data_IF_297282637199
#
_entry.id   IF_297282637199
#
_cell.length_a   1.000
_cell.length_b   1.000
_cell.length_c   1.000
_cell.angle_alpha   90.00
_cell.angle_beta   90.00
_cell.angle_gamma   90.00
#
_symmetry.space_group_name_H-M   'P 1'
#
loop_
_entity.id
_entity.type
_entity.pdbx_description
1 polymer ?
#
# COMPACT_ATOMS: atom_id res chain seq x y z
N UNK A 1 13.39 0.70 -39.04
CA UNK A 1 12.60 2.00 -38.56
C UNK A 1 11.30 1.85 -38.37
N UNK A 2 10.58 1.02 -37.95
CA UNK A 2 8.87 0.63 -37.62
C UNK A 2 9.36 0.58 -35.79
N UNK A 3 10.74 0.04 -35.52
CA UNK A 3 10.73 0.11 -33.91
C UNK A 3 11.22 1.42 -33.09
N UNK A 4 11.98 2.44 -33.70
CA UNK A 4 12.12 3.75 -33.66
C UNK A 4 11.30 4.65 -33.41
N UNK A 5 9.47 4.32 -34.48
CA UNK A 5 8.53 5.28 -34.34
C UNK A 5 7.85 4.54 -32.91
N UNK A 6 7.93 3.67 -32.88
CA UNK A 6 7.00 3.02 -31.63
C UNK A 6 7.70 2.87 -30.10
N UNK A 7 9.01 3.49 -30.11
CA UNK A 7 9.53 3.96 -28.85
C UNK A 7 9.35 5.65 -28.67
N UNK A 8 9.04 6.38 -29.37
CA UNK A 8 9.11 7.62 -29.67
C UNK A 8 7.32 7.69 -29.79
N UNK A 9 6.48 7.10 -30.01
CA UNK A 9 5.35 7.03 -29.64
C UNK A 9 4.87 7.08 -28.11
N UNK A 10 5.57 5.32 -27.35
CA UNK A 10 5.74 5.40 -26.22
C UNK A 10 5.91 6.79 -25.50
N UNK A 11 7.15 7.14 -25.65
CA UNK A 11 7.98 8.49 -25.05
C UNK A 11 6.78 9.71 -25.10
N UNK A 12 6.37 9.85 -26.16
CA UNK A 12 5.42 10.90 -25.89
C UNK A 12 4.44 10.63 -25.36
N UNK A 13 3.31 8.99 -25.37
CA UNK A 13 2.38 8.56 -24.38
C UNK A 13 2.70 8.58 -23.23
N UNK A 14 4.07 8.67 -22.64
CA UNK A 14 4.40 8.06 -21.20
C UNK A 14 4.84 10.07 -20.99
N UNK A 15 5.01 10.63 -21.64
CA UNK A 15 5.34 12.20 -21.37
C UNK A 15 3.78 12.98 -20.98
N UNK A 16 2.81 12.33 -21.96
CA UNK A 16 1.71 13.20 -21.84
C UNK A 16 0.70 12.48 -20.30
N UNK A 17 1.05 11.35 -19.92
CA UNK A 17 0.83 10.41 -19.17
C UNK A 17 1.33 11.83 -17.78
N UNK A 18 2.46 12.01 -18.00
CA UNK A 18 2.98 12.38 -16.61
C UNK A 18 2.79 13.98 -16.75
N UNK A 19 1.86 14.75 -17.54
CA UNK A 19 2.13 16.14 -17.76
C UNK A 19 0.47 16.13 -16.79
N UNK A 20 -0.15 14.94 -17.12
CA UNK A 20 -1.75 14.83 -16.44
C UNK A 20 -1.72 14.91 -15.65
N UNK A 21 -0.78 14.27 -14.36
CA UNK A 21 -0.74 14.24 -13.30
C UNK A 21 -0.29 15.47 -12.41
N UNK A 22 0.37 16.54 -13.20
CA UNK A 22 0.95 17.98 -12.27
C UNK A 22 -0.53 18.79 -12.44
N UNK A 23 -1.39 18.74 -12.78
CA UNK A 23 -2.35 19.39 -12.87
C UNK A 23 -2.97 19.40 -11.56
N UNK A 24 -3.28 18.37 -10.80
CA UNK A 24 -3.95 18.17 -9.70
C UNK A 24 -3.59 18.38 -8.36
N UNK A 25 -2.68 19.51 -8.40
CA UNK A 25 -2.12 19.42 -6.95
C UNK A 25 -2.07 21.17 -6.45
N UNK A 26 -3.25 22.01 -7.00
CA UNK A 26 -3.35 23.22 -6.76
C UNK A 26 -4.13 23.75 -5.57
N UNK A 27 -4.25 22.87 -4.34
CA UNK A 27 -5.10 23.30 -3.17
C UNK A 27 -4.92 22.43 -1.89
N UNK A 28 -3.83 22.19 -1.89
CA UNK A 28 -3.86 20.77 -0.35
C UNK A 28 -2.88 20.57 0.39
N UNK A 29 -2.74 20.52 1.75
CA UNK A 29 -1.60 19.60 2.43
C UNK A 29 -0.83 18.92 1.69
N UNK A 30 0.05 18.80 0.86
CA UNK A 30 0.95 17.91 0.68
C UNK A 30 1.76 17.58 1.08
N UNK A 31 2.20 16.29 1.58
CA UNK A 31 3.05 15.46 2.53
C UNK A 31 3.93 14.57 1.64
N UNK A 32 5.50 15.16 1.59
CA UNK A 32 5.63 13.90 1.17
C UNK A 32 6.97 13.40 1.90
N UNK A 33 6.36 11.89 2.18
CA UNK A 33 6.92 10.52 2.94
C UNK A 33 7.73 9.78 2.05
N UNK A 34 8.37 9.35 3.16
CA UNK A 34 9.47 8.07 2.53
C UNK A 34 9.24 7.26 3.72
N UNK A 35 9.22 5.64 2.52
CA UNK A 35 8.48 4.41 3.39
C UNK A 35 10.07 3.74 2.92
N UNK A 36 10.31 2.63 4.10
CA UNK A 36 11.07 1.45 3.64
C UNK A 36 10.78 0.08 4.57
N UNK A 37 11.06 -0.94 3.91
CA UNK A 37 10.85 -2.03 4.25
C UNK A 37 11.34 -3.55 4.17
N UNK A 38 11.95 -4.34 5.04
CA UNK A 38 12.64 -5.27 5.18
C UNK A 38 11.67 -6.43 5.32
N UNK A 39 11.70 -7.66 4.02
CA UNK A 39 10.55 -9.02 4.79
C UNK A 39 11.43 -10.15 4.32
N UNK A 40 11.21 -11.06 4.94
CA UNK A 40 11.04 -12.49 4.64
C UNK A 40 10.15 -13.29 4.14
N UNK A 41 10.08 -13.38 3.11
CA UNK A 41 9.05 -14.80 2.70
C UNK A 41 9.57 -15.86 2.78
N UNK A 42 8.44 -16.76 3.67
CA UNK A 42 9.03 -18.44 3.73
C UNK A 42 7.76 -19.11 2.98
N UNK A 43 8.22 -20.06 2.28
CA UNK A 43 7.33 -20.82 1.65
C UNK A 43 7.45 -22.13 2.07
N UNK A 44 6.13 -22.44 2.85
CA UNK A 44 6.63 -23.67 3.57
C UNK A 44 6.26 -24.95 3.17
N UNK A 45 5.16 -24.49 1.80
CA UNK A 45 4.75 -26.19 0.99
C UNK A 45 4.29 -25.28 -0.38
N UNK A 46 3.56 -26.06 -1.20
CA UNK A 46 3.33 -25.53 -2.46
C UNK A 46 2.01 -24.61 -2.13
N UNK A 47 1.06 -24.91 -1.40
CA UNK A 47 -0.15 -23.96 -0.89
C UNK A 47 0.50 -22.74 0.27
N UNK A 48 0.92 -23.10 1.82
CA UNK A 48 1.34 -22.07 2.12
C UNK A 48 2.99 -21.67 2.38
N UNK A 49 2.40 -20.11 2.94
CA UNK A 49 3.34 -19.42 3.02
C UNK A 49 3.11 -18.56 3.75
N UNK A 50 4.20 -18.07 4.66
CA UNK A 50 4.28 -16.91 5.27
C UNK A 50 5.11 -15.71 5.42
N UNK A 51 4.72 -14.59 5.65
CA UNK A 51 5.97 -13.38 5.90
C UNK A 51 6.08 -12.54 6.70
N UNK A 52 7.03 -12.32 7.38
CA UNK A 52 7.38 -11.20 8.72
C UNK A 52 7.96 -9.92 7.97
N UNK A 53 7.89 -9.14 7.81
CA UNK A 53 8.32 -7.73 7.53
C UNK A 53 8.53 -6.66 8.47
N UNK A 54 9.49 -5.91 8.60
CA UNK A 54 9.73 -4.94 9.20
C UNK A 54 9.57 -3.40 8.48
N UNK A 55 8.65 -2.59 8.85
CA UNK A 55 8.30 -1.09 8.01
C UNK A 55 8.58 0.00 9.08
N UNK A 56 9.48 0.81 8.47
CA UNK A 56 9.57 2.42 9.09
C UNK A 56 9.12 3.71 7.86
N UNK A 57 8.55 4.55 8.32
CA UNK A 57 7.82 5.03 7.73
C UNK A 57 8.23 6.59 8.19
N UNK A 58 8.58 7.94 7.35
CA UNK A 58 9.28 8.79 7.81
C UNK A 58 7.34 10.24 6.84
N UNK A 59 7.33 10.88 7.45
CA UNK A 59 6.55 12.01 7.26
C UNK A 59 6.88 13.53 6.86
N UNK A 60 5.98 14.36 6.84
CA UNK A 60 7.30 15.98 7.09
C UNK A 60 7.76 16.33 5.98
N UNK A 61 7.82 15.60 4.92
CA UNK A 61 9.39 15.97 3.45
C UNK A 61 10.20 15.09 4.12
N UNK A 62 9.93 13.86 4.76
CA UNK A 62 11.10 12.29 4.89
C UNK A 62 11.94 13.17 7.15
N UNK A 63 11.24 14.04 7.25
CA UNK A 63 11.94 14.13 8.25
C UNK A 63 11.71 14.15 9.82
N UNK A 64 10.29 13.29 9.61
CA UNK A 64 10.01 12.86 11.13
C UNK A 64 9.48 11.70 11.00
N UNK A 65 10.31 11.13 11.68
CA UNK A 65 9.44 9.76 12.26
C UNK A 65 8.06 9.91 12.47
N UNK A 66 7.39 8.80 11.27
CA UNK A 66 6.00 8.77 11.32
C UNK A 66 5.20 7.34 12.49
N UNK A 67 5.74 6.10 11.59
CA UNK A 67 5.25 4.92 12.50
C UNK A 67 6.55 4.18 11.80
N UNK A 68 7.19 2.90 12.71
CA UNK A 68 7.60 1.90 12.60
C UNK A 68 6.20 0.46 13.24
N UNK A 69 6.81 -0.26 12.16
CA UNK A 69 5.92 -1.51 12.65
C UNK A 69 6.12 -2.72 11.92
N UNK A 70 6.19 -3.70 13.05
CA UNK A 70 6.25 -5.69 12.89
C UNK A 70 5.02 -6.22 11.90
N UNK A 71 4.68 -6.66 10.77
CA UNK A 71 3.58 -7.42 9.95
C UNK A 71 4.25 -8.59 9.86
N UNK A 72 3.26 -9.66 10.41
CA UNK A 72 2.57 -11.18 9.89
C UNK A 72 2.05 -11.02 9.01
N UNK A 73 2.25 -11.85 8.52
CA UNK A 73 1.23 -12.87 7.54
C UNK A 73 1.39 -13.87 6.69
N UNK A 74 0.14 -15.17 6.70
CA UNK A 74 0.03 -16.23 6.35
C UNK A 74 -0.73 -15.90 4.78
N UNK A 75 -0.67 -16.87 4.05
CA UNK A 75 -0.89 -17.07 2.63
C UNK A 75 -1.70 -18.48 2.69
N UNK A 76 -2.75 -18.85 2.21
CA UNK A 76 -2.92 -20.43 1.72
C UNK A 76 -3.45 -20.45 0.52
N UNK A 77 -2.76 -20.97 -0.86
CA UNK A 77 -4.01 -21.32 -1.50
C UNK A 77 -4.45 -21.73 -1.68
N UNK A 78 -5.99 -22.20 -2.12
CA UNK A 78 -6.97 -22.52 -2.28
C UNK A 78 -6.77 -23.44 -3.86
N UNK A 79 -7.17 -23.00 -4.63
CA UNK A 79 -6.92 -23.12 -5.89
C UNK A 79 -6.14 -22.58 -6.76
N UNK A 80 -5.57 -22.76 -7.92
CA UNK A 80 -4.79 -22.31 -8.67
C UNK A 80 -5.41 -20.94 -8.76
N UNK A 81 -4.06 -19.73 -8.22
CA UNK A 81 -4.08 -18.43 -8.91
C UNK A 81 -5.26 -17.57 -7.79
N UNK A 82 -5.79 -18.48 -6.89
CA UNK A 82 -6.76 -17.92 -5.63
C UNK A 82 -5.94 -18.15 -4.34
N UNK A 83 -5.49 -17.20 -3.60
CA UNK A 83 -5.26 -17.57 -2.59
C UNK A 83 -6.21 -16.42 -1.13
N UNK A 84 -6.52 -17.28 -0.18
CA UNK A 84 -7.07 -16.59 1.41
C UNK A 84 -5.82 -16.20 2.19
N UNK A 85 -5.83 -15.18 3.03
CA UNK A 85 -4.57 -15.05 3.88
C UNK A 85 -5.23 -13.98 4.93
N UNK A 86 -4.26 -14.25 5.54
CA UNK A 86 -4.15 -13.29 6.86
C UNK A 86 -3.08 -12.45 7.95
N UNK A 87 -3.27 -11.78 8.49
CA UNK A 87 -2.25 -10.98 9.12
C UNK A 87 -2.30 -10.15 10.27
N UNK A 88 -1.36 -10.02 10.83
CA UNK A 88 -1.92 -9.21 11.98
C UNK A 88 -0.23 -7.97 12.02
N UNK A 89 -0.51 -6.61 12.57
CA UNK A 89 0.55 -5.79 12.45
C UNK A 89 0.82 -4.97 13.47
N UNK A 90 1.95 -4.85 14.46
CA UNK A 90 2.27 -4.53 15.56
C UNK A 90 2.62 -2.89 15.21
N UNK A 91 1.98 -1.52 15.93
CA UNK A 91 2.39 -0.30 15.14
C UNK A 91 2.86 0.37 15.99
N UNK A 92 3.99 0.92 16.21
CA UNK A 92 4.21 1.79 17.15
C UNK A 92 4.87 3.48 16.33
N UNK A 93 3.27 3.82 16.72
CA UNK A 93 2.83 5.30 15.48
C UNK A 93 3.98 6.74 16.63
N UNK A 94 4.12 7.38 16.03
CA UNK A 94 4.53 9.23 16.75
C UNK A 94 3.36 9.59 16.32
N UNK A 95 2.83 10.09 17.52
CA UNK A 95 2.01 11.12 17.53
C UNK A 95 2.48 12.39 18.04
N UNK A 96 2.58 13.18 17.07
CA UNK A 96 3.21 14.79 17.55
C UNK A 96 2.40 15.70 17.58
N UNK A 97 0.84 15.81 17.48
CA UNK A 97 -0.08 16.94 17.60
C UNK A 97 -0.83 16.64 18.90
N UNK A 98 -1.46 17.75 19.35
CA UNK A 98 -2.11 17.76 20.58
C UNK A 98 -1.23 18.39 21.91
N UNK A 99 -1.65 17.89 23.00
CA UNK A 99 -1.15 18.21 24.33
C UNK A 99 -0.66 17.10 25.03
N UNK A 100 -1.42 15.76 24.22
CA UNK A 100 -0.56 14.56 24.81
C UNK A 100 0.19 14.41 23.23
N UNK A 101 1.92 14.22 23.77
CA UNK A 101 2.65 13.91 22.36
C UNK A 101 3.14 12.72 22.67
N UNK A 102 3.64 11.65 21.59
CA UNK A 102 4.51 10.34 22.38
C UNK A 102 4.37 9.22 21.69
N UNK A 103 4.83 8.15 21.92
CA UNK A 103 4.74 6.69 20.97
C UNK A 103 2.81 5.90 21.37
N UNK A 104 2.21 6.17 20.49
CA UNK A 104 1.30 5.04 20.71
C UNK A 104 1.20 3.71 20.07
N UNK A 105 0.90 2.92 20.64
CA UNK A 105 0.69 1.35 20.15
C UNK A 105 -0.76 1.10 19.44
N UNK A 106 -0.53 0.52 18.40
CA UNK A 106 -1.61 -0.17 17.77
C UNK A 106 -1.30 -1.79 17.65
N UNK A 107 -2.64 -2.33 17.32
CA UNK A 107 -3.08 -3.04 17.09
C UNK A 107 -3.78 -3.35 15.32
N UNK A 108 -3.22 -4.00 14.71
CA UNK A 108 -4.12 -4.44 13.36
C UNK A 108 -4.31 -5.40 13.51
N UNK A 109 -5.29 -6.46 12.88
CA UNK A 109 -5.53 -7.37 12.11
C UNK A 109 -5.97 -6.87 10.39
N UNK A 110 -5.90 -8.28 9.74
CA UNK A 110 -6.53 -8.25 8.12
C UNK A 110 -6.37 -9.65 7.83
N UNK A 111 -8.06 -9.63 6.64
CA UNK A 111 -7.97 -10.93 6.51
C UNK A 111 -8.04 -10.44 4.74
N UNK A 112 -7.55 -11.04 3.96
CA UNK A 112 -7.48 -11.17 2.53
C UNK A 112 -7.61 -12.42 1.78
N UNK A 113 -8.35 -11.99 0.27
CA UNK A 113 -8.85 -12.79 -0.51
C UNK A 113 -8.03 -12.22 -1.40
N UNK A 114 -7.08 -12.82 -2.57
CA UNK A 114 -6.40 -12.61 -3.58
C UNK A 114 -6.77 -13.34 -4.42
N UNK A 115 -6.44 -12.91 -5.76
CA UNK A 115 -6.82 -13.42 -7.28
C UNK A 115 -5.79 -12.81 -8.26
N UNK A 116 -5.03 -13.81 -8.59
CA UNK A 116 -4.21 -13.24 -9.83
C UNK A 116 -4.00 -14.52 -10.77
N UNK A 117 -3.86 -13.49 -12.71
CA UNK A 117 -3.66 -14.79 -13.54
C UNK A 117 -3.19 -13.92 -14.68
N UNK A 118 -2.76 -14.22 -16.03
CA UNK A 118 -2.01 -13.92 -16.55
C UNK A 118 -2.79 -14.19 -17.85
N UNK A 119 -2.72 -12.70 -18.58
CA UNK A 119 -3.09 -12.10 -19.89
C UNK A 119 -2.14 -11.46 -20.66
N UNK A 120 -1.37 -12.89 -21.72
CA UNK A 120 -0.59 -12.51 -22.52
C UNK A 120 0.89 -12.59 -21.79
N UNK A 121 1.20 -11.26 -21.51
CA UNK A 121 3.11 -10.81 -21.27
C UNK A 121 2.53 -9.84 -19.54
N UNK A 122 1.04 -9.84 -19.84
CA UNK A 122 0.44 -8.88 -18.19
C UNK A 122 0.41 -10.05 -17.05
N UNK A 123 0.85 -9.64 -15.88
CA UNK A 123 0.48 -9.77 -14.77
C UNK A 123 -0.89 -9.97 -14.02
N UNK A 124 -2.11 -9.52 -13.77
CA UNK A 124 -3.34 -9.01 -12.90
C UNK A 124 -3.58 -9.44 -11.37
N UNK A 125 -3.42 -8.65 -11.20
CA UNK A 125 -3.92 -9.24 -9.51
C UNK A 125 -5.09 -8.28 -8.84
N UNK A 126 -5.96 -8.93 -8.48
CA UNK A 126 -7.26 -8.14 -7.07
C UNK A 126 -6.51 -9.02 -6.08
N UNK A 127 -7.44 -7.75 -4.95
CA UNK A 127 -7.25 -8.01 -4.00
C UNK A 127 -8.52 -7.61 -3.06
N UNK A 128 -9.22 -8.25 -2.45
CA UNK A 128 -9.98 -7.83 -1.00
C UNK A 128 -10.07 -8.01 0.20
N UNK A 129 -9.55 -6.55 0.94
CA UNK A 129 -8.82 -6.78 1.98
C UNK A 129 -9.94 -6.29 3.38
N UNK A 130 -10.63 -7.30 4.34
CA UNK A 130 -10.93 -6.84 5.83
C UNK A 130 -10.05 -6.09 6.61
N UNK A 131 -10.03 -4.97 6.82
CA UNK A 131 -8.91 -4.57 8.09
C UNK A 131 -9.52 -3.95 9.41
N UNK A 132 -9.19 -4.07 10.29
CA UNK A 132 -9.22 -3.55 11.96
C UNK A 132 -8.19 -3.26 12.65
N UNK A 133 -8.13 -2.21 13.25
CA UNK A 133 -7.12 -1.02 13.71
C UNK A 133 -7.59 -0.59 14.88
N UNK A 134 -7.13 -1.04 16.35
CA UNK A 134 -7.24 -0.07 17.29
C UNK A 134 -5.89 0.47 18.07
N UNK A 135 -6.28 1.28 19.06
CA UNK A 135 -5.45 1.07 20.08
C UNK A 135 -5.18 0.40 20.90
N UNK A 136 -4.01 0.03 21.30
CA UNK A 136 -3.77 -0.60 22.43
C UNK A 136 -3.81 -0.24 23.57
N UNK A 137 -3.88 -0.14 24.84
CA UNK A 137 -4.19 0.07 26.53
C UNK A 137 -5.40 1.06 26.28
N UNK A 138 -6.30 1.42 25.19
CA UNK A 138 -7.27 1.83 25.23
C UNK A 138 -7.99 1.64 25.09
N UNK A 139 -9.53 1.56 26.17
CA UNK A 139 -11.03 1.32 25.49
C UNK A 139 -11.58 2.00 24.65
N UNK A 140 -13.06 1.45 24.32
CA UNK A 140 -13.62 2.75 23.40
C UNK A 140 -14.19 3.71 24.64
N UNK A 141 -14.37 3.13 25.26
CA UNK A 141 -14.83 4.41 26.29
C UNK A 141 -14.39 4.85 27.16
N UNK A 142 -12.87 4.76 26.65
CA UNK A 142 -11.16 5.81 27.37
C UNK A 142 -11.64 6.68 25.44
N UNK A 143 -11.88 6.35 24.74
CA UNK A 143 -11.91 7.65 23.50
C UNK A 143 -11.25 6.60 22.25
N UNK A 144 -10.82 5.04 21.93
CA UNK A 144 -10.43 4.24 20.92
C UNK A 144 -11.47 4.06 20.32
N UNK A 145 -11.65 4.68 18.93
CA UNK A 145 -12.32 4.34 17.73
C UNK A 145 -11.65 3.14 17.25
N UNK A 146 -11.73 2.30 16.64
CA UNK A 146 -11.90 1.19 15.93
C UNK A 146 -11.90 1.57 14.35
N UNK A 147 -10.72 1.40 14.11
CA UNK A 147 -11.14 1.99 12.55
C UNK A 147 -10.80 0.67 11.85
N UNK A 148 -11.99 0.31 11.17
CA UNK A 148 -12.45 -0.59 10.12
C UNK A 148 -12.62 -0.17 8.86
N UNK A 149 -11.80 -1.07 7.64
CA UNK A 149 -11.73 -0.65 6.23
C UNK A 149 -11.81 -1.86 5.65
N UNK A 150 -12.68 -1.91 4.29
CA UNK A 150 -12.75 -2.86 3.45
C UNK A 150 -12.16 -2.47 1.95
N UNK A 151 -10.97 -2.85 1.52
CA UNK A 151 -9.99 -2.25 0.68
C UNK A 151 -9.87 -2.81 -0.54
N UNK A 152 -10.59 -2.74 -1.86
CA UNK A 152 -10.23 -3.19 -3.26
C UNK A 152 -8.90 -3.07 -3.66
N UNK A 153 -8.24 -3.93 -3.86
CA UNK A 153 -7.10 -3.43 -4.90
C UNK A 153 -6.98 -4.38 -6.23
N UNK A 154 -6.64 -3.69 -7.18
CA UNK A 154 -6.42 -4.02 -8.52
C UNK A 154 -4.84 -3.56 -9.05
N UNK A 155 -4.07 -4.24 -9.94
CA UNK A 155 -2.70 -4.64 -9.94
C UNK A 155 -2.67 -5.28 -11.12
N UNK A 156 -1.40 -4.40 -12.50
CA UNK A 156 -0.84 -4.37 -13.59
C UNK A 156 0.40 -5.17 -13.50
N UNK A 157 1.11 -6.15 -13.61
CA UNK A 157 2.70 -6.16 -13.79
C UNK A 157 2.81 -6.36 -15.13
N UNK A 158 4.35 -6.52 -15.39
CA UNK A 158 4.59 -6.35 -16.96
C UNK A 158 6.47 -6.86 -16.55
N UNK A 159 6.66 -7.74 -16.94
CA UNK A 159 8.17 -7.94 -16.90
C UNK A 159 9.14 -7.69 -18.20
N UNK A 160 9.67 -6.89 -18.08
CA UNK A 160 10.84 -6.37 -19.34
C UNK A 160 11.69 -8.04 -19.22
N UNK A 161 11.89 -8.23 -19.95
CA UNK A 161 12.85 -10.03 -19.59
C UNK A 161 14.24 -9.44 -19.99
N UNK A 162 14.41 -8.88 -20.87
CA UNK A 162 16.10 -7.97 -21.11
C UNK A 162 17.19 -7.66 -20.27
N UNK A 163 16.44 -6.87 -19.27
CA UNK A 163 16.80 -6.34 -17.87
C UNK A 163 16.27 -7.21 -16.84
N UNK A 164 15.27 -7.76 -16.72
CA UNK A 164 14.93 -8.97 -15.73
C UNK A 164 14.08 -7.99 -14.63
N UNK A 165 13.60 -6.51 -14.57
CA UNK A 165 12.95 -5.69 -14.09
C UNK A 165 11.20 -6.12 -14.19
N UNK A 166 10.72 -6.14 -13.19
CA UNK A 166 9.31 -6.03 -12.80
C UNK A 166 8.77 -4.89 -12.60
N UNK A 167 7.88 -4.18 -13.68
CA UNK A 167 6.81 -2.96 -13.38
C UNK A 167 5.56 -3.31 -13.20
N UNK A 168 5.29 -2.82 -12.26
CA UNK A 168 3.65 -2.88 -11.80
C UNK A 168 2.97 -1.54 -11.07
N UNK A 169 2.03 -1.45 -11.44
CA UNK A 169 0.90 -0.57 -11.73
C UNK A 169 -0.36 -0.94 -10.66
N UNK A 170 -0.80 -0.03 -9.54
CA UNK A 170 -1.44 -0.31 -8.65
C UNK A 170 -2.36 0.41 -8.69
N UNK A 171 -4.16 0.20 -8.14
CA UNK A 171 -5.09 1.43 -8.07
C UNK A 171 -5.59 0.32 -6.81
N UNK A 172 -6.14 1.00 -5.60
CA UNK A 172 -6.44 0.70 -4.09
C UNK A 172 -7.46 1.43 -3.69
N UNK A 173 -8.59 0.94 -3.64
CA UNK A 173 -9.73 1.65 -2.24
C UNK A 173 -9.65 1.00 -1.21
N UNK A 174 -10.20 2.19 -0.85
CA UNK A 174 -10.64 2.34 1.15
C UNK A 174 -11.95 2.60 1.00
N UNK A 175 -12.72 1.79 1.71
CA UNK A 175 -13.92 1.68 2.28
C UNK A 175 -14.02 2.39 3.48
N UNK A 176 -14.48 2.99 4.40
CA UNK A 176 -14.33 2.84 5.83
C UNK A 176 -15.22 2.37 6.04
N UNK A 177 -15.62 0.94 7.19
CA UNK A 177 -17.07 0.89 7.39
C UNK A 177 -16.84 0.71 8.82
N UNK A 178 -16.16 1.79 9.62
CA UNK A 178 -16.04 1.73 11.28
C UNK A 178 -17.38 2.59 11.69
N UNK A 179 -18.19 2.15 12.91
CA UNK A 179 -19.17 2.79 13.50
C UNK A 179 -19.03 4.32 12.98
N UNK A 180 -19.89 4.77 12.91
CA UNK A 180 -20.13 6.45 13.19
C UNK A 180 -18.97 7.22 12.02
N UNK A 181 -18.76 6.26 11.28
CA UNK A 181 -18.05 6.67 9.85
C UNK A 181 -18.69 7.72 8.92
N UNK A 182 -19.46 8.65 8.77
CA UNK A 182 -20.92 9.40 8.20
C UNK A 182 -20.93 8.57 6.59
N UNK A 183 -21.37 9.23 6.09
CA UNK A 183 -22.25 8.36 4.91
C UNK A 183 -21.19 8.62 3.21
N UNK A 184 -19.90 9.03 3.68
CA UNK A 184 -18.87 8.25 2.35
C UNK A 184 -18.35 7.07 2.55
N UNK A 185 -18.82 6.05 1.27
CA UNK A 185 -18.43 4.85 1.61
C UNK A 185 -16.88 4.05 0.80
N UNK A 186 -16.30 5.57 0.38
CA UNK A 186 -15.21 5.27 -0.30
C UNK A 186 -14.10 6.73 0.17
N UNK A 187 -13.19 6.78 1.30
CA UNK A 187 -12.76 7.49 1.75
C UNK A 187 -11.35 7.79 1.14
N UNK A 188 -10.43 6.87 0.71
CA UNK A 188 -9.34 7.29 0.10
C UNK A 188 -9.02 6.14 -0.68
N UNK A 189 -8.42 6.65 -1.80
CA UNK A 189 -7.78 6.34 -3.02
C UNK A 189 -6.09 6.21 -3.14
N UNK A 190 -5.63 5.16 -3.76
CA UNK A 190 -4.04 4.95 -3.85
C UNK A 190 -3.64 4.53 -4.93
N UNK A 191 -2.61 5.03 -5.49
CA UNK A 191 -1.98 4.42 -6.72
C UNK A 191 -0.45 4.19 -6.60
N UNK A 192 -0.28 3.24 -7.01
CA UNK A 192 1.26 2.98 -6.76
C UNK A 192 1.97 2.57 -8.12
N UNK A 193 3.11 2.79 -8.68
CA UNK A 193 4.04 2.58 -9.65
C UNK A 193 5.07 2.06 -8.78
N UNK A 194 5.28 1.01 -9.25
CA UNK A 194 6.69 0.15 -8.61
C UNK A 194 7.46 -0.54 -9.92
N UNK A 195 8.55 -0.38 -9.67
CA UNK A 195 9.62 -1.03 -10.50
C UNK A 195 10.29 -2.49 -9.44
N UNK A 196 11.05 -3.41 -9.74
CA UNK A 196 11.64 -4.41 -8.67
C UNK A 196 11.97 -5.40 -9.24
N UNK A 197 13.81 -5.72 -9.18
CA UNK A 197 14.04 -7.19 -9.39
C UNK A 197 14.82 -7.51 -8.59
N UNK A 198 14.83 -8.86 -8.69
CA UNK A 198 14.99 -10.00 -8.40
C UNK A 198 16.52 -10.67 -8.26
N UNK A 199 17.80 -10.41 -7.24
CA UNK A 199 18.71 -11.25 -7.79
C UNK A 199 19.16 -12.22 -7.50
N UNK A 200 19.62 -13.31 -8.01
CA UNK A 200 20.05 -14.46 -7.59
C UNK A 200 20.67 -14.66 -6.07
N UNK A 201 20.55 -15.63 -4.94
CA UNK A 201 21.30 -15.75 -3.83
C UNK A 201 20.90 -14.23 -2.95
N UNK A 202 20.59 -13.05 -3.69
CA UNK A 202 20.77 -11.53 -2.97
C UNK A 202 19.13 -11.26 -2.00
N UNK A 203 18.13 -11.57 -3.21
CA UNK A 203 16.63 -11.18 -2.96
C UNK A 203 15.77 -10.53 -3.63
N UNK A 204 15.15 -9.75 -3.10
CA UNK A 204 14.43 -8.81 -4.51
C UNK A 204 14.35 -7.62 -3.90
N UNK A 205 14.93 -6.68 -4.74
CA UNK A 205 14.73 -5.16 -4.26
C UNK A 205 13.77 -4.60 -5.40
N UNK A 206 12.88 -3.19 -4.50
CA UNK A 206 12.14 -2.59 -5.28
C UNK A 206 12.27 -1.05 -4.85
N UNK A 207 11.91 -0.26 -5.75
CA UNK A 207 11.96 0.61 -5.77
C UNK A 207 10.15 1.21 -5.80
N UNK A 208 9.24 2.28 -5.26
CA UNK A 208 8.22 2.64 -5.13
C UNK A 208 7.55 4.22 -5.41
N UNK A 209 6.63 4.66 -6.27
CA UNK A 209 6.42 5.69 -5.94
C UNK A 209 4.45 5.88 -6.19
N UNK A 210 3.92 6.57 -5.11
CA UNK A 210 2.79 6.13 -4.54
C UNK A 210 2.14 7.78 -4.04
N UNK A 211 0.41 7.74 -4.90
CA UNK A 211 -0.44 8.83 -4.60
C UNK A 211 -1.06 8.31 -3.62
N UNK A 212 -1.41 8.87 -2.42
CA UNK A 212 -2.84 8.62 -1.54
C UNK A 212 -3.55 9.94 -1.57
N UNK A 213 -4.87 9.68 -1.47
CA UNK A 213 -5.52 11.13 -1.71
C UNK A 213 -6.56 10.54 -0.63
N UNK A 214 -7.11 11.61 0.55
CA UNK A 214 -7.52 10.88 1.93
C UNK A 214 -8.73 11.90 1.95
N UNK A 215 -10.10 11.83 1.52
CA UNK A 215 -11.12 12.61 1.85
C UNK A 215 -11.75 12.92 3.23
N UNK A 216 -11.80 13.80 3.61
CA UNK A 216 -11.66 14.12 5.16
C UNK A 216 -12.98 14.89 4.88
N UNK A 217 -13.97 14.36 6.22
CA UNK A 217 -15.07 15.70 6.25
C UNK A 217 -15.14 16.43 6.99
N UNK A 218 -15.34 17.89 6.53
CA UNK A 218 -15.10 19.35 7.08
C UNK A 218 -16.06 19.56 7.93
N UNK A 219 -15.92 20.09 9.56
CA UNK A 219 -16.95 19.93 10.38
C UNK A 219 -17.11 22.04 10.07
N UNK A 220 -18.05 22.00 9.15
CA UNK A 220 -18.63 23.42 9.04
C UNK A 220 -20.00 22.79 9.20
N UNK A 221 -20.87 24.36 9.81
CA UNK A 221 -21.89 24.10 10.68
C UNK A 221 -23.32 23.53 9.57
N UNK A 222 -22.80 24.43 8.58
CA UNK A 222 -24.11 24.81 7.43
C UNK A 222 -24.00 23.86 5.98
N UNK A 223 -22.89 23.34 5.54
CA UNK A 223 -23.08 22.59 4.15
C UNK A 223 -21.30 21.95 4.77
N UNK A 224 -21.79 20.36 4.18
CA UNK A 224 -20.78 19.31 4.23
C UNK A 224 -19.57 19.20 3.16
N UNK A 225 -18.88 20.19 3.66
CA UNK A 225 -17.58 20.49 2.89
C UNK A 225 -16.66 19.81 3.07
N UNK A 226 -15.88 18.94 2.23
CA UNK A 226 -15.02 17.96 2.13
C UNK A 226 -13.38 18.13 1.58
N UNK A 227 -12.29 18.61 2.33
CA UNK A 227 -11.05 18.15 2.14
C UNK A 227 -10.51 17.15 1.69
N UNK A 228 -9.84 16.88 0.52
CA UNK A 228 -8.69 16.22 0.17
C UNK A 228 -7.21 16.40 0.97
N UNK A 229 -6.87 15.22 1.24
CA UNK A 229 -5.83 15.67 1.47
C UNK A 229 -4.71 14.63 0.65
N UNK A 230 -3.71 15.06 -0.06
CA UNK A 230 -3.13 14.14 -0.82
C UNK A 230 -1.29 14.18 -0.66
N UNK A 231 -0.59 12.78 -0.54
CA UNK A 231 0.35 12.22 0.39
C UNK A 231 1.24 11.89 -1.08
N UNK A 232 2.39 12.08 -1.17
CA UNK A 232 3.11 11.38 -2.27
C UNK A 232 4.08 10.59 -1.43
N UNK A 233 4.46 9.66 -1.61
CA UNK A 233 5.48 8.61 -0.88
C UNK A 233 6.09 7.87 -1.84
N UNK A 234 7.14 7.98 -1.44
CA UNK A 234 8.52 7.38 -2.30
C UNK A 234 9.00 6.30 -1.45
N UNK A 235 9.50 4.88 -1.79
CA UNK A 235 9.80 4.07 -1.17
C UNK A 235 10.52 2.74 -1.39
N UNK A 236 11.47 2.40 -0.52
CA UNK A 236 12.36 0.97 -0.92
C UNK A 236 11.91 -0.45 -0.30
N UNK A 237 11.79 -1.44 -0.55
CA UNK A 237 11.72 -2.39 -0.39
C UNK A 237 12.73 -3.62 -0.66
N UNK A 238 12.83 -3.73 0.48
CA UNK A 238 14.10 -5.31 0.14
C UNK A 238 12.93 -6.82 0.49
N UNK A 239 13.42 -7.83 -0.15
CA UNK A 239 12.93 -8.94 0.35
C UNK A 239 13.58 -10.39 -0.06
N UNK A 240 13.50 -11.05 1.01
CA UNK A 240 14.04 -12.31 0.55
C UNK A 240 13.45 -13.91 0.80
N UNK A 241 13.53 -14.38 0.44
CA UNK A 241 12.57 -15.75 0.06
C UNK A 241 13.44 -16.96 0.68
N UNK A 242 13.10 -17.49 1.68
CA UNK A 242 13.37 -18.85 2.03
C UNK A 242 11.90 -19.66 1.50
N UNK A 243 12.66 -20.73 0.51
CA UNK A 243 12.06 -21.89 0.27
C UNK A 243 11.94 -23.23 1.04
N UNK A 244 11.39 -23.57 1.36
CA UNK A 244 11.38 -25.16 2.05
C UNK A 244 10.94 -26.28 1.45
N UNK A 245 10.30 -26.17 0.55
CA UNK A 245 9.26 -27.11 -0.37
C UNK A 245 10.38 -27.99 -0.97
N UNK A 246 10.78 -29.41 -0.74
CA UNK A 246 11.19 -30.27 -1.43
C UNK A 246 10.14 -30.78 -2.96
#
# INVERSE_FOLDING_TARGET
MNQFTNMIKLLIFTSLIIVSFTQLSAQESNDFEGWSSLQLDIKATEKLSFSVAEHVRYKNDISTLNNYFTQLETNYEIFKDFQLGGGVRFIKKNDDIGNKQGIESHFRFQLDARYQHKVKQLNLSYRLRYQNKNELGFSEEEGDVTKEYLRFMMGVGYKLKSIGIVFKLKGELFDNISKGSGSKVINRNRFTLMASKRFNKIGKFAIFYRIQETIKPQENLFLPDFTTVSKQIIGLRYSYLLDFRD
#
